data_IF_996453886551
#
_entry.id   IF_996453886551
#
_cell.length_a   1.000
_cell.length_b   1.000
_cell.length_c   1.000
_cell.angle_alpha   90.00
_cell.angle_beta   90.00
_cell.angle_gamma   90.00
#
_symmetry.space_group_name_H-M   'P 1'
#
loop_
_entity.id
_entity.type
_entity.pdbx_description
1 polymer ?
#
# COMPACT_ATOMS: atom_id res chain seq x y z
N UNK A 1 -11.63 3.86 -9.88
CA UNK A 1 -10.18 4.35 -10.57
C UNK A 1 -9.92 3.76 -11.86
N UNK A 2 -9.29 4.23 -12.53
CA UNK A 2 -8.90 3.59 -14.02
C UNK A 2 -7.73 2.87 -13.91
N UNK A 3 -6.41 3.27 -12.90
CA UNK A 3 -5.66 2.52 -12.72
C UNK A 3 -5.16 2.50 -11.08
N UNK A 4 -5.27 1.66 -10.43
CA UNK A 4 -4.57 0.99 -9.22
C UNK A 4 -3.86 0.49 -8.90
N UNK A 5 -2.46 0.74 -8.17
CA UNK A 5 -2.06 0.54 -7.38
C UNK A 5 -1.54 -0.33 -6.50
N UNK A 6 -1.28 -1.78 -5.79
CA UNK A 6 -1.47 -2.75 -4.55
C UNK A 6 0.21 -2.64 -3.95
N UNK A 7 0.07 -2.78 -3.03
CA UNK A 7 1.23 -2.93 -2.26
C UNK A 7 1.42 -3.76 -1.14
N UNK A 8 2.67 -4.61 -1.58
CA UNK A 8 2.85 -6.28 -0.67
C UNK A 8 3.52 -6.14 0.29
N UNK A 9 4.34 -5.29 0.48
CA UNK A 9 4.81 -4.73 1.48
C UNK A 9 4.59 -5.77 2.49
N UNK A 10 5.43 -6.02 3.53
CA UNK A 10 5.60 -7.02 5.06
C UNK A 10 4.16 -6.68 5.68
N UNK A 11 4.24 -5.30 6.20
CA UNK A 11 2.94 -5.06 7.01
C UNK A 11 1.27 -4.55 6.30
N UNK A 12 1.05 -5.06 5.21
CA UNK A 12 0.09 -5.00 4.81
C UNK A 12 -0.87 -5.77 4.48
N UNK A 13 -1.92 -6.02 4.37
CA UNK A 13 -3.13 -7.28 4.68
C UNK A 13 -2.80 -8.10 3.93
N UNK A 14 -2.15 -7.96 2.84
CA UNK A 14 -1.84 -9.26 1.73
C UNK A 14 -0.41 -9.00 1.36
N UNK A 15 0.22 -10.15 1.68
CA UNK A 15 1.92 -9.61 1.30
C UNK A 15 2.88 -10.57 1.21
N UNK A 16 3.69 -9.93 0.15
CA UNK A 16 4.79 -11.20 -0.55
C UNK A 16 6.37 -10.77 0.50
N UNK A 17 6.65 -10.62 1.78
CA UNK A 17 7.72 -9.51 2.60
C UNK A 17 7.41 -8.21 1.57
N UNK A 18 8.09 -8.20 -0.12
CA UNK A 18 8.35 -7.05 -0.47
C UNK A 18 7.25 -6.98 -1.79
N UNK A 19 6.67 -6.47 -2.42
CA UNK A 19 6.17 -6.40 -4.04
C UNK A 19 4.72 -5.86 -4.20
N UNK A 20 4.30 -5.97 -5.35
CA UNK A 20 3.20 -4.98 -5.74
C UNK A 20 3.03 -5.33 -7.04
N UNK A 21 1.40 -4.73 -7.15
CA UNK A 21 0.76 -5.16 -8.52
C UNK A 21 0.17 -4.05 -8.88
N UNK A 22 0.27 -3.53 -10.27
CA UNK A 22 -0.53 -2.77 -10.70
C UNK A 22 -2.19 -3.43 -11.55
N UNK A 23 -3.05 -2.73 -11.45
CA UNK A 23 -4.25 -3.35 -12.12
C UNK A 23 -5.36 -1.94 -12.76
N UNK A 24 -5.62 -2.58 -14.15
CA UNK A 24 -6.55 -1.15 -14.73
C UNK A 24 -8.11 -1.91 -14.86
N UNK A 25 -8.81 -0.94 -15.29
CA UNK A 25 -9.82 -0.87 -15.85
C UNK A 25 -10.18 -1.27 -17.61
N UNK A 26 -10.24 -1.74 -17.91
CA UNK A 26 -11.21 -2.32 -19.67
C UNK A 26 -11.20 -0.80 -20.02
N UNK A 27 -10.60 0.03 -20.88
CA UNK A 27 -10.60 1.36 -21.60
C UNK A 27 -10.47 1.36 -23.03
N UNK A 28 -11.16 1.66 -24.10
CA UNK A 28 -11.58 1.44 -25.51
C UNK A 28 -9.34 2.15 -26.23
N UNK A 29 -9.44 3.30 -25.27
CA UNK A 29 -8.31 4.25 -25.36
C UNK A 29 -6.95 3.56 -25.11
N UNK A 30 -7.14 2.30 -24.11
CA UNK A 30 -6.48 1.13 -23.82
C UNK A 30 -5.92 0.11 -24.57
N UNK A 31 -4.69 -0.20 -25.02
CA UNK A 31 -4.57 -1.89 -25.20
C UNK A 31 -4.33 -2.04 -23.91
N UNK A 32 -4.48 -3.64 -23.63
CA UNK A 32 -4.35 -4.36 -22.68
C UNK A 32 -2.90 -4.80 -22.68
N UNK A 33 -2.88 -5.80 -23.85
CA UNK A 33 -1.65 -6.26 -24.16
C UNK A 33 -0.17 -4.95 -24.44
N UNK A 34 -0.49 -3.97 -25.09
CA UNK A 34 0.56 -2.97 -24.92
C UNK A 34 0.90 -2.62 -23.49
N UNK A 35 -0.16 -2.18 -22.98
CA UNK A 35 0.25 -1.36 -21.19
C UNK A 35 1.05 -2.89 -20.86
N UNK A 36 0.49 -4.42 -20.64
CA UNK A 36 0.94 -5.42 -20.34
C UNK A 36 2.72 -5.14 -20.58
N UNK A 37 2.71 -5.90 -21.80
CA UNK A 37 4.23 -5.42 -22.49
C UNK A 37 5.21 -4.29 -21.97
N UNK A 38 4.39 -2.94 -21.54
CA UNK A 38 5.04 -1.73 -21.41
C UNK A 38 5.58 -2.05 -19.52
N UNK A 39 4.30 -2.72 -18.90
CA UNK A 39 4.74 -2.86 -17.78
C UNK A 39 5.88 -4.04 -17.53
N UNK A 40 5.91 -5.35 -18.11
CA UNK A 40 6.99 -5.87 -18.30
C UNK A 40 8.19 -5.56 -18.53
N UNK A 41 8.60 -4.64 -19.73
CA UNK A 41 9.54 -3.44 -19.85
C UNK A 41 10.45 -3.13 -18.66
N UNK A 42 9.51 -2.07 -18.17
CA UNK A 42 9.66 -1.01 -17.59
C UNK A 42 10.08 -1.68 -16.26
N UNK A 43 9.65 -2.94 -15.31
CA UNK A 43 9.82 -3.69 -14.84
C UNK A 43 11.45 -4.31 -14.42
N UNK A 44 11.59 -4.77 -15.93
CA UNK A 44 12.76 -5.40 -16.10
C UNK A 44 13.97 -4.32 -17.12
N UNK A 45 14.81 -3.58 -16.45
CA UNK A 45 15.86 -2.99 -17.46
C UNK A 45 15.33 -2.31 -18.28
N UNK A 46 14.56 -2.25 -18.74
CA UNK A 46 13.81 -1.76 -20.16
C UNK A 46 14.25 -3.05 -21.11
N UNK A 47 13.97 -4.46 -21.00
CA UNK A 47 14.65 -5.27 -21.77
C UNK A 47 13.40 -5.67 -22.34
N UNK A 48 13.49 -6.14 -24.18
CA UNK A 48 12.61 -6.57 -25.02
C UNK A 48 12.28 -7.37 -24.73
N UNK A 49 13.05 -8.87 -23.80
CA UNK A 49 12.96 -10.14 -23.55
C UNK A 49 13.01 -10.54 -22.31
N UNK A 50 11.56 -11.41 -21.62
CA UNK A 50 11.48 -12.12 -20.67
C UNK A 50 12.70 -12.87 -20.23
N UNK A 51 12.87 -13.76 -18.95
CA UNK A 51 13.56 -14.72 -19.05
C UNK A 51 13.30 -15.77 -19.69
N UNK A 52 11.82 -16.50 -19.75
CA UNK A 52 11.28 -17.22 -20.76
C UNK A 52 11.75 -17.36 -22.32
N UNK A 53 11.74 -16.36 -22.91
CA UNK A 53 12.57 -16.14 -23.98
C UNK A 53 13.58 -16.07 -23.87
N UNK A 54 14.60 -15.73 -23.30
CA UNK A 54 15.82 -16.25 -23.36
C UNK A 54 16.13 -18.01 -23.06
N UNK A 55 15.58 -18.63 -22.71
CA UNK A 55 15.95 -19.86 -22.79
C UNK A 55 16.11 -20.94 -23.85
N UNK A 56 14.89 -19.88 -25.05
CA UNK A 56 15.37 -20.68 -26.28
C UNK A 56 16.95 -20.92 -26.95
N UNK A 57 17.35 -22.23 -27.02
CA UNK A 57 18.12 -22.28 -27.34
C UNK A 57 19.09 -21.44 -28.45
N UNK A 58 20.05 -20.75 -28.56
CA UNK A 58 20.53 -19.96 -29.52
C UNK A 58 19.85 -18.79 -29.37
N UNK A 59 19.26 -17.95 -28.52
CA UNK A 59 18.14 -16.70 -28.28
C UNK A 59 19.28 -15.68 -27.21
N UNK A 60 20.11 -15.49 -27.57
CA UNK A 60 21.21 -14.94 -26.58
C UNK A 60 20.67 -12.98 -26.88
N UNK A 61 20.26 -12.92 -27.93
CA UNK A 61 20.24 -10.95 -28.65
C UNK A 61 18.98 -10.89 -27.82
N UNK A 62 19.34 -9.41 -27.47
CA UNK A 62 18.07 -9.04 -26.29
C UNK A 62 18.72 -7.27 -26.68
N UNK A 63 17.17 -6.49 -26.77
CA UNK A 63 17.70 -5.02 -26.57
C UNK A 63 17.27 -4.18 -25.65
N UNK A 64 17.70 -3.07 -24.87
CA UNK A 64 17.56 -2.32 -23.79
C UNK A 64 16.81 -0.96 -24.38
N UNK A 65 15.17 -0.91 -24.66
CA UNK A 65 14.76 0.30 -25.21
C UNK A 65 14.72 1.22 -24.32
N UNK A 66 14.79 1.20 -23.73
CA UNK A 66 14.56 2.61 -22.34
C UNK A 66 15.49 1.93 -21.04
N UNK A 67 16.04 2.93 -20.39
CA UNK A 67 16.12 2.78 -19.03
C UNK A 67 15.25 2.40 -18.24
N UNK A 68 15.27 1.55 -17.15
CA UNK A 68 14.17 1.16 -16.70
C UNK A 68 14.52 0.98 -15.40
N UNK A 69 13.69 0.56 -14.15
CA UNK A 69 14.03 -0.28 -12.84
C UNK A 69 14.36 -2.03 -12.82
N UNK A 70 14.81 -2.37 -11.87
CA UNK A 70 14.69 -3.86 -11.97
C UNK A 70 14.12 -4.12 -10.25
N UNK A 71 12.47 -4.34 -10.92
CA UNK A 71 11.51 -4.60 -9.66
C UNK A 71 10.47 -5.39 -10.08
N UNK A 72 11.24 -6.39 -10.74
CA UNK A 72 10.43 -7.44 -11.16
C UNK A 72 9.88 -8.35 -10.02
N UNK A 73 8.78 -9.12 -9.63
CA UNK A 73 8.64 -10.18 -8.65
C UNK A 73 9.31 -11.54 -8.55
N UNK A 74 9.92 -12.07 -7.78
CA UNK A 74 10.47 -12.95 -7.97
C UNK A 74 9.46 -14.86 -7.77
N UNK A 75 9.92 -15.33 -8.34
CA UNK A 75 9.04 -16.67 -8.00
C UNK A 75 8.88 -16.57 -6.27
N UNK A 76 10.27 -16.94 -5.86
CA UNK A 76 10.24 -16.91 -4.13
C UNK A 76 8.56 -15.97 -3.43
N UNK A 77 8.68 -14.94 -3.99
CA UNK A 77 7.72 -13.91 -3.42
C UNK A 77 6.82 -14.28 -4.02
N UNK A 78 6.56 -14.74 -5.20
CA UNK A 78 5.27 -15.17 -5.51
C UNK A 78 4.59 -16.54 -5.50
N UNK A 79 5.30 -16.88 -4.63
CA UNK A 79 5.32 -18.44 -3.24
C UNK A 79 4.26 -18.05 -2.49
N UNK A 80 5.11 -16.91 -2.12
CA UNK A 80 3.98 -16.26 -0.69
C UNK A 80 2.66 -16.14 -0.72
N UNK A 81 2.98 -15.21 -1.99
CA UNK A 81 1.36 -14.29 -2.42
C UNK A 81 0.45 -15.53 -2.27
N UNK A 82 0.62 -16.31 -3.05
CA UNK A 82 -0.03 -17.89 -3.14
C UNK A 82 -0.93 -18.32 -1.97
N UNK A 83 0.22 -18.82 -1.08
CA UNK A 83 -0.74 -18.79 0.29
C UNK A 83 -0.73 -18.03 1.30
N UNK A 84 -0.60 -16.55 0.87
CA UNK A 84 -1.24 -15.43 1.32
C UNK A 84 -2.85 -15.60 1.11
N UNK A 85 -2.90 -15.73 -0.20
CA UNK A 85 -4.21 -15.41 -1.35
C UNK A 85 -5.06 -16.40 -0.74
N UNK A 86 -4.86 -17.53 -0.73
CA UNK A 86 -5.48 -18.55 -0.51
C UNK A 86 -6.04 -18.51 1.49
N UNK A 87 -5.19 -17.54 2.39
CA UNK A 87 -5.47 -16.84 3.73
C UNK A 87 -6.67 -15.86 3.73
N UNK A 88 -6.14 -14.73 2.31
CA UNK A 88 -6.82 -13.72 2.86
C UNK A 88 -8.10 -13.32 3.50
N UNK A 89 -9.61 -13.90 2.96
CA UNK A 89 -10.85 -13.96 3.39
C UNK A 89 -10.74 -13.77 5.17
N UNK A 90 -9.98 -14.95 5.35
CA UNK A 90 -9.90 -15.09 7.17
C UNK A 90 -9.22 -13.97 7.74
N UNK A 91 -8.28 -13.39 7.02
CA UNK A 91 -7.48 -12.66 7.73
C UNK A 91 -8.04 -11.00 7.33
N UNK A 92 -8.97 -10.70 6.54
CA UNK A 92 -9.73 -9.73 5.99
C UNK A 92 -10.87 -10.25 7.66
N UNK A 93 -11.73 -11.06 7.90
CA UNK A 93 -12.61 -11.58 8.67
C UNK A 93 -12.04 -11.11 10.07
N UNK A 94 -10.92 -11.58 10.42
CA UNK A 94 -10.38 -11.45 11.99
C UNK A 94 -10.04 -9.60 11.75
N UNK A 95 -9.56 -9.15 10.69
CA UNK A 95 -9.22 -7.76 10.55
C UNK A 95 -10.54 -6.89 11.10
N UNK A 96 -11.61 -7.06 11.03
CA UNK A 96 -13.34 -7.04 10.42
C UNK A 96 -13.48 -7.17 12.11
N UNK A 97 -13.64 -8.40 12.94
CA UNK A 97 -13.76 -8.53 14.14
C UNK A 97 -13.36 -8.00 15.48
N UNK A 98 -12.19 -7.31 14.95
CA UNK A 98 -10.87 -6.57 15.42
C UNK A 98 -12.01 -4.70 15.74
N UNK A 99 -11.76 -4.23 14.35
CA UNK A 99 -12.66 -3.25 14.06
C UNK A 99 -13.93 -2.84 15.18
N UNK A 100 -14.68 -4.06 15.02
CA UNK A 100 -16.09 -4.34 15.56
C UNK A 100 -15.87 -4.18 16.82
N UNK A 101 -15.13 -4.70 17.86
CA UNK A 101 -14.58 -4.28 18.87
C UNK A 101 -13.95 -3.08 19.45
N UNK A 102 -13.03 -2.60 18.79
CA UNK A 102 -12.77 -1.35 19.11
C UNK A 102 -13.73 -0.65 18.86
N UNK A 103 -14.63 -0.15 18.14
CA UNK A 103 -15.70 0.73 17.59
C UNK A 103 -16.84 0.33 18.86
N UNK A 104 -17.10 -1.00 19.33
CA UNK A 104 -18.16 -0.92 20.56
C UNK A 104 -17.24 -0.38 21.83
N UNK A 105 -16.17 -1.00 22.01
CA UNK A 105 -15.35 -0.02 23.00
C UNK A 105 -15.28 1.33 23.09
N UNK A 106 -14.94 2.05 22.00
CA UNK A 106 -15.08 3.36 21.26
C UNK A 106 -16.34 4.19 21.85
N UNK A 107 -17.39 3.58 21.69
CA UNK A 107 -18.87 3.80 21.45
C UNK A 107 -18.89 5.32 22.57
N UNK A 108 -19.51 6.42 22.36
CA UNK A 108 -20.15 7.27 23.55
C UNK A 108 -18.73 7.75 23.70
N UNK A 109 -17.32 7.50 23.96
CA UNK A 109 -16.20 8.01 24.05
C UNK A 109 -15.68 9.60 23.04
N UNK A 110 -14.59 10.10 23.77
CA UNK A 110 -14.28 11.08 22.35
C UNK A 110 -13.37 10.59 21.46
N UNK A 111 -13.28 9.44 21.58
CA UNK A 111 -12.73 9.03 20.32
C UNK A 111 -13.04 8.40 19.15
N UNK A 112 -12.67 9.13 17.53
CA UNK A 112 -13.71 8.93 16.58
C UNK A 112 -13.29 8.23 16.09
N UNK A 113 -13.19 6.99 15.64
CA UNK A 113 -12.68 6.29 14.36
C UNK A 113 -13.29 6.63 12.99
N UNK A 114 -12.32 6.51 11.75
CA UNK A 114 -12.60 6.79 10.33
C UNK A 114 -14.15 5.46 10.25
N UNK A 115 -14.63 5.95 9.50
CA UNK A 115 -15.70 4.83 8.82
C UNK A 115 -14.86 4.16 7.61
N UNK A 116 -14.95 2.82 8.40
CA UNK A 116 -14.32 1.52 7.76
C UNK A 116 -15.87 1.17 6.27
N UNK A 117 -16.96 1.61 6.61
CA UNK A 117 -18.10 1.37 5.68
C UNK A 117 -18.87 2.15 5.16
N UNK A 118 -18.98 2.45 4.60
CA UNK A 118 -20.29 3.70 3.64
C UNK A 118 -21.72 3.26 3.03
N UNK A 119 -21.94 4.01 2.17
CA UNK A 119 -23.02 3.55 1.16
C UNK A 119 -22.28 2.74 -0.08
N UNK A 120 -20.94 3.25 -0.61
CA UNK A 120 -20.62 3.00 -1.70
C UNK A 120 -18.97 2.62 -1.15
N UNK A 121 -18.53 2.68 -0.19
CA UNK A 121 -17.03 1.88 -0.15
C UNK A 121 -16.97 1.03 1.21
N UNK A 122 -16.32 0.16 1.26
CA UNK A 122 -15.78 -0.46 2.59
C UNK A 122 -14.44 -1.02 2.70
N UNK A 123 -13.79 -0.33 3.65
CA UNK A 123 -12.46 -0.36 3.88
C UNK A 123 -11.57 -2.04 4.36
N UNK A 124 -10.48 -2.37 3.55
CA UNK A 124 -10.17 -3.58 4.13
C UNK A 124 -9.49 -3.36 5.58
N UNK A 125 -9.62 -2.31 6.25
CA UNK A 125 -9.29 -2.43 7.62
C UNK A 125 -7.99 -2.54 7.90
N UNK A 126 -7.05 -2.18 7.14
CA UNK A 126 -5.69 -2.07 7.19
C UNK A 126 -5.27 -1.24 8.41
N UNK A 127 -5.41 -0.13 8.40
CA UNK A 127 -5.64 0.80 9.39
C UNK A 127 -6.75 0.88 10.70
N UNK A 128 -6.35 1.44 11.14
CA UNK A 128 -7.80 1.68 12.91
C UNK A 128 -7.06 2.83 13.04
N UNK A 129 -7.94 4.54 12.07
CA UNK A 129 -7.09 5.57 12.09
C UNK A 129 -8.26 6.26 13.12
N UNK A 130 -7.53 6.81 14.08
CA UNK A 130 -8.98 7.65 15.30
C UNK A 130 -8.34 9.15 15.26
N UNK A 131 -9.48 9.64 15.58
CA UNK A 131 -9.48 10.96 15.75
C UNK A 131 -9.61 11.67 17.58
N UNK A 132 -8.90 12.14 18.57
CA UNK A 132 -9.51 12.31 19.69
C UNK A 132 -10.50 13.55 19.84
N UNK A 133 -10.81 13.44 20.17
CA UNK A 133 -11.88 15.30 20.39
C UNK A 133 -11.60 15.96 21.56
N UNK A 134 -11.01 17.22 20.71
CA UNK A 134 -10.78 18.31 21.79
C UNK A 134 -8.94 18.22 21.91
N UNK A 135 -8.24 17.08 21.43
CA UNK A 135 -7.25 16.72 21.94
C UNK A 135 -6.11 17.53 20.87
N UNK A 136 -4.87 18.13 21.32
CA UNK A 136 -3.75 19.16 20.86
C UNK A 136 -2.82 17.93 21.10
N UNK A 137 -1.81 18.84 20.40
CA UNK A 137 -0.56 17.82 19.74
C UNK A 137 0.08 17.52 20.74
N UNK A 138 0.07 18.16 21.93
CA UNK A 138 1.01 17.73 23.44
C UNK A 138 0.11 16.50 24.03
N UNK A 139 -1.35 16.78 23.80
CA UNK A 139 -2.28 15.37 24.81
C UNK A 139 -1.89 14.27 23.56
N UNK A 140 -1.82 14.67 22.44
CA UNK A 140 -1.79 13.51 21.35
C UNK A 140 -0.74 12.49 21.64
N UNK A 141 0.66 13.18 21.69
CA UNK A 141 1.86 12.53 22.29
C UNK A 141 2.01 11.97 23.35
N UNK A 142 1.04 12.57 24.31
CA UNK A 142 1.14 11.69 25.27
C UNK A 142 0.65 10.66 25.20
N UNK A 143 -0.88 10.68 24.91
CA UNK A 143 -1.69 9.59 24.11
C UNK A 143 -0.68 7.94 24.06
N UNK A 144 -0.13 8.79 23.08
CA UNK A 144 0.83 7.44 22.39
C UNK A 144 1.84 7.06 23.19
N UNK A 145 2.40 7.86 24.36
CA UNK A 145 3.18 7.67 25.20
C UNK A 145 2.63 6.68 26.26
N UNK A 146 1.32 7.23 26.57
CA UNK A 146 0.91 6.26 27.42
C UNK A 146 0.40 4.62 26.35
N UNK A 147 0.25 4.70 25.58
CA UNK A 147 -0.23 3.10 25.15
C UNK A 147 0.69 2.53 24.83
N UNK A 148 2.12 3.14 24.79
CA UNK A 148 3.61 2.24 24.39
C UNK A 148 3.50 1.92 25.89
N UNK A 149 3.75 2.81 26.95
CA UNK A 149 3.66 1.99 28.20
C UNK A 149 2.79 1.04 28.54
N UNK A 150 1.83 0.92 28.06
CA UNK A 150 0.87 -0.29 28.03
C UNK A 150 0.94 -1.71 26.64
N UNK A 151 1.94 -1.18 26.08
CA UNK A 151 2.52 -2.53 25.39
C UNK A 151 1.98 -2.25 24.04
N UNK A 152 0.96 -0.77 24.01
CA UNK A 152 0.03 -0.90 22.17
C UNK A 152 1.27 -0.05 21.47
N UNK A 153 1.77 -0.56 20.67
CA UNK A 153 2.38 0.37 19.26
C UNK A 153 1.42 1.28 18.25
N UNK A 154 1.51 2.49 18.47
CA UNK A 154 0.97 3.73 17.72
C UNK A 154 1.54 3.92 16.95
N UNK A 155 0.75 5.01 16.16
CA UNK A 155 2.07 5.94 15.36
C UNK A 155 0.69 6.89 14.78
N UNK A 156 1.37 8.12 14.30
CA UNK A 156 0.60 9.39 13.63
C UNK A 156 0.40 8.88 11.80
N UNK A 157 -0.44 9.06 11.46
CA UNK A 157 -0.79 8.65 10.34
C UNK A 157 -1.31 9.91 9.23
N UNK A 158 -0.22 10.74 8.72
CA UNK A 158 1.42 11.02 8.49
C UNK A 158 1.45 12.19 9.00
N UNK A 159 3.32 12.67 9.54
CA UNK A 159 3.65 13.53 9.82
C UNK A 159 2.93 14.14 8.02
N UNK A 160 2.63 15.42 8.09
CA UNK A 160 2.49 16.00 6.41
C UNK A 160 4.05 16.19 5.81
N UNK A 161 3.55 15.83 4.40
CA UNK A 161 5.08 15.62 3.49
C UNK A 161 5.99 17.41 3.48
N UNK A 162 4.90 18.68 3.57
CA UNK A 162 5.83 19.85 3.52
C UNK A 162 6.43 19.98 4.84
N UNK A 163 6.03 19.30 5.78
CA UNK A 163 6.87 19.43 7.36
C UNK A 163 7.95 18.28 7.76
N UNK A 164 8.42 17.71 6.33
CA UNK A 164 9.99 17.17 6.18
C UNK A 164 10.78 17.88 5.53
N UNK A 165 12.32 17.49 5.86
CA UNK A 165 12.91 18.44 5.88
C UNK A 165 13.42 18.19 4.01
N UNK A 166 13.50 17.03 3.40
CA UNK A 166 13.66 16.93 2.07
C UNK A 166 12.70 18.11 1.05
N UNK A 167 11.17 17.70 1.96
CA UNK A 167 10.52 18.85 1.04
C UNK A 167 10.32 19.72 1.47
N UNK A 168 10.78 20.24 2.52
CA UNK A 168 11.06 22.30 2.84
C UNK A 168 12.28 22.41 1.74
N UNK A 169 12.98 21.72 1.97
CA UNK A 169 14.37 22.04 0.91
C UNK A 169 13.97 22.40 -0.83
N UNK A 170 13.06 21.54 -0.85
CA UNK A 170 12.39 21.52 -2.49
C UNK A 170 11.46 22.82 -2.32
N UNK A 171 11.25 24.04 -1.31
CA UNK A 171 10.25 25.12 -1.22
C UNK A 171 8.88 24.62 -0.73
N UNK A 172 8.73 23.54 -0.29
CA UNK A 172 7.29 23.24 0.09
C UNK A 172 7.26 23.92 1.17
N UNK A 173 5.99 24.83 1.17
CA UNK A 173 5.65 25.11 2.67
C UNK A 173 4.49 25.15 2.95
N UNK A 174 3.78 24.59 3.80
CA UNK A 174 2.39 24.07 4.87
C UNK A 174 1.21 25.44 4.67
N UNK A 175 1.99 26.37 4.90
CA UNK A 175 0.77 27.54 4.09
C UNK A 175 0.31 27.60 3.06
N UNK A 176 0.81 27.11 2.08
CA UNK A 176 -0.07 26.52 0.89
C UNK A 176 -0.40 25.36 0.72
N UNK A 177 -0.86 24.54 1.87
CA UNK A 177 -1.65 23.54 2.01
C UNK A 177 -2.89 23.13 3.15
N UNK A 178 -3.97 23.13 2.94
CA UNK A 178 -4.80 23.70 3.93
C UNK A 178 -5.10 22.33 4.65
#
# INVERSE_FOLDING_TARGET
ADFTSFSFHAVKNFTTAEGGSATWKANPAIDDEEMYKEFQILSLHGQTKDALAKMQLGSWEYDIVTPAYKCNMTDIMASLGLVQLDRYSGLLQRRKDIVDRYDRGFAGSRIHPLAHKTETVESSRHLYITHVEGANLEERNLIIQELAKAGIASNVHYKPLPLLTAYKNLGFDMANYP
#
